data_IF_670195207953
#
_entry.id   IF_670195207953
#
_cell.length_a   1.000
_cell.length_b   1.000
_cell.length_c   1.000
_cell.angle_alpha   90.00
_cell.angle_beta   90.00
_cell.angle_gamma   90.00
#
_symmetry.space_group_name_H-M   'P 1'
#
loop_
_entity.id
_entity.type
_entity.pdbx_description
1 polymer ?
#
# COMPACT_ATOMS: atom_id res chain seq x y z
N UNK A 1 -2.82 14.96 0.41
CA UNK A 1 -3.02 13.74 -0.16
C UNK A 1 -3.38 12.06 0.40
N UNK A 2 -4.36 11.42 0.57
CA UNK A 2 -4.70 10.21 1.35
C UNK A 2 -4.89 9.39 0.46
N UNK A 3 -4.19 8.14 1.01
CA UNK A 3 -4.44 7.05 0.12
C UNK A 3 -4.28 5.81 0.83
N UNK A 4 -4.95 4.66 0.18
CA UNK A 4 -5.66 3.34 1.28
C UNK A 4 -4.32 2.03 0.27
N UNK A 5 -3.65 1.55 1.55
CA UNK A 5 -3.57 -0.03 1.10
C UNK A 5 -4.68 -0.75 1.56
N UNK A 6 -4.94 -1.50 0.74
CA UNK A 6 -6.39 -2.42 1.11
C UNK A 6 -6.35 -3.96 0.43
N UNK A 7 -6.49 -5.04 1.30
CA UNK A 7 -7.32 -6.41 0.46
C UNK A 7 -8.34 -6.90 1.86
N UNK A 8 -8.97 -7.90 1.01
CA UNK A 8 -9.96 -8.63 1.44
C UNK A 8 -9.37 -9.34 2.46
N UNK A 9 -7.89 -10.19 2.55
CA UNK A 9 -7.22 -11.04 3.47
C UNK A 9 -6.37 -10.42 4.04
N UNK A 10 -5.65 -11.01 5.19
CA UNK A 10 -4.45 -10.93 5.83
C UNK A 10 -3.02 -11.24 4.76
N UNK A 11 -1.95 -11.20 5.23
CA UNK A 11 -0.84 -11.55 4.39
C UNK A 11 -0.79 -11.26 3.03
N UNK A 12 -1.37 -10.49 2.47
CA UNK A 12 -1.02 -9.87 1.24
C UNK A 12 0.33 -8.90 0.85
N UNK A 13 0.81 -8.12 2.06
CA UNK A 13 1.61 -7.77 2.17
C UNK A 13 1.38 -6.02 2.30
N UNK A 14 0.69 -5.58 2.73
CA UNK A 14 -0.40 -4.26 3.08
C UNK A 14 0.84 -3.47 4.11
N UNK A 15 0.62 -3.65 5.28
CA UNK A 15 1.93 -3.18 6.13
C UNK A 15 3.00 -2.89 5.64
N UNK A 16 3.35 -3.89 5.14
CA UNK A 16 4.72 -3.92 4.02
C UNK A 16 5.29 -2.91 3.36
N UNK A 17 3.76 -2.49 2.47
CA UNK A 17 4.03 -1.80 1.45
C UNK A 17 3.92 -0.98 1.95
N UNK A 18 2.81 -0.26 2.91
CA UNK A 18 2.56 1.08 3.44
C UNK A 18 3.80 1.55 4.22
N UNK A 19 4.53 0.55 5.19
CA UNK A 19 5.71 0.90 5.57
C UNK A 19 6.47 1.72 4.87
N UNK A 20 6.91 0.67 3.39
CA UNK A 20 7.77 1.19 2.81
C UNK A 20 7.61 2.38 1.79
N UNK A 21 6.05 3.02 1.29
CA UNK A 21 5.57 3.77 0.84
C UNK A 21 5.55 5.19 1.77
N UNK A 22 5.39 4.96 3.07
CA UNK A 22 5.29 6.20 4.17
C UNK A 22 6.61 6.65 4.10
N UNK A 23 7.88 5.82 4.32
CA UNK A 23 8.85 6.12 4.41
C UNK A 23 9.64 7.45 3.24
N UNK A 24 9.19 6.47 2.64
CA UNK A 24 9.85 6.86 1.09
C UNK A 24 9.36 8.10 0.50
N UNK A 25 7.91 8.51 0.90
CA UNK A 25 6.73 9.56 1.06
C UNK A 25 6.69 10.79 1.70
N UNK A 26 7.11 10.44 2.54
CA UNK A 26 6.76 11.16 3.94
C UNK A 26 5.52 11.75 4.10
N UNK A 27 4.80 9.70 3.94
CA UNK A 27 3.38 10.24 4.86
C UNK A 27 3.19 9.36 6.12
N UNK A 28 2.45 10.25 7.16
CA UNK A 28 1.66 9.49 8.18
C UNK A 28 1.03 8.18 7.97
N UNK A 29 1.19 7.56 9.06
CA UNK A 29 0.46 5.56 8.75
C UNK A 29 -0.71 6.03 9.51
N UNK A 30 -1.73 5.67 9.17
CA UNK A 30 -2.82 4.94 10.11
C UNK A 30 -3.65 3.84 10.06
N UNK A 31 -3.54 3.14 11.13
CA UNK A 31 -3.89 1.88 10.73
C UNK A 31 -4.87 1.22 11.55
N UNK A 32 -5.56 -0.29 11.46
CA UNK A 32 -6.47 -0.78 12.39
C UNK A 32 -5.82 -2.19 12.62
N UNK A 33 -4.69 -2.00 12.18
CA UNK A 33 -3.91 -3.59 12.78
C UNK A 33 -3.30 -3.61 14.06
N UNK A 34 -4.02 -3.26 15.01
CA UNK A 34 -2.94 -3.30 16.31
C UNK A 34 -2.31 -4.05 17.00
N UNK A 35 -2.01 -4.98 15.87
CA UNK A 35 -1.42 -6.26 16.16
C UNK A 35 0.15 -6.16 15.56
N UNK A 36 0.34 -5.26 14.65
CA UNK A 36 1.51 -4.84 13.44
C UNK A 36 2.87 -4.28 14.08
N UNK A 37 3.86 -5.01 14.56
CA UNK A 37 4.65 -4.02 15.47
C UNK A 37 5.23 -2.85 14.62
N UNK A 38 4.49 -1.73 14.39
CA UNK A 38 4.87 -0.88 13.36
C UNK A 38 6.38 0.02 14.01
N UNK A 39 6.39 -0.19 15.65
CA UNK A 39 7.68 0.58 16.26
C UNK A 39 8.80 0.26 16.04
N UNK A 40 9.09 -1.42 15.49
CA UNK A 40 9.99 -1.79 14.41
C UNK A 40 10.72 -0.94 13.52
N UNK A 41 9.41 -0.16 12.85
CA UNK A 41 10.16 0.38 11.62
C UNK A 41 9.63 2.10 11.22
N UNK A 42 8.82 2.44 11.68
CA UNK A 42 8.33 3.75 12.02
C UNK A 42 8.40 4.53 13.45
N UNK A 43 9.01 5.57 13.43
CA UNK A 43 8.53 6.60 14.90
C UNK A 43 7.34 6.96 14.74
N UNK A 44 6.93 6.84 16.70
CA UNK A 44 5.54 7.01 16.95
C UNK A 44 4.32 8.20 16.46
N UNK A 45 6.02 8.91 16.11
CA UNK A 45 5.21 10.65 15.77
C UNK A 45 4.50 10.45 14.29
N UNK A 46 4.21 9.65 13.75
CA UNK A 46 4.22 9.49 12.14
C UNK A 46 2.97 8.36 12.08
N UNK A 47 2.51 7.61 13.35
CA UNK A 47 1.95 6.91 13.44
C UNK A 47 0.73 6.62 13.95
N UNK A 48 -0.37 6.40 13.98
CA UNK A 48 -1.70 6.63 14.68
C UNK A 48 -2.34 4.79 14.18
N UNK A 49 -2.43 4.16 15.48
CA UNK A 49 -3.18 2.56 15.23
C UNK A 49 -4.58 2.92 15.79
N UNK A 50 -5.55 2.94 15.18
CA UNK A 50 -7.25 3.15 15.96
C UNK A 50 -7.35 1.57 16.09
N UNK A 51 -7.91 1.47 17.29
CA UNK A 51 -8.99 0.36 17.74
C UNK A 51 -9.61 -0.14 17.15
N UNK A 52 -10.27 -1.43 17.29
CA UNK A 52 -10.92 -1.55 16.46
C UNK A 52 -12.54 -0.92 17.22
N UNK A 53 -12.63 0.02 18.12
CA UNK A 53 -14.08 0.24 19.16
C UNK A 53 -13.90 1.74 18.88
N UNK A 54 -12.78 2.52 18.15
CA UNK A 54 -12.85 3.73 17.63
C UNK A 54 -12.81 4.10 16.37
N UNK A 55 -13.28 5.47 16.02
CA UNK A 55 -13.53 5.62 14.87
C UNK A 55 -11.92 6.38 14.27
N UNK A 56 -12.14 6.29 12.70
CA UNK A 56 -10.58 6.82 11.91
C UNK A 56 -10.68 8.09 12.29
N UNK A 57 -9.85 8.94 12.92
CA UNK A 57 -9.73 10.67 12.94
C UNK A 57 -10.37 11.41 11.08
N UNK A 58 -10.89 12.33 11.86
CA UNK A 58 -10.91 13.24 10.35
C UNK A 58 -9.53 13.90 10.29
N UNK A 59 -9.15 13.60 9.64
CA UNK A 59 -7.94 14.31 8.51
C UNK A 59 -8.10 15.51 8.09
N UNK A 60 -7.46 16.67 8.03
CA UNK A 60 -7.02 17.57 7.12
C UNK A 60 -6.73 17.08 5.69
N UNK A 61 -7.54 17.49 4.80
CA UNK A 61 -7.27 17.39 3.30
C UNK A 61 -6.03 17.81 2.48
N UNK A 62 -4.93 18.52 2.98
CA UNK A 62 -3.78 18.96 2.99
C UNK A 62 -2.78 17.67 3.30
N UNK A 63 -3.08 17.14 4.81
CA UNK A 63 -2.43 16.36 5.63
C UNK A 63 -2.46 15.03 4.32
N UNK A 64 -0.81 14.30 4.48
CA UNK A 64 -0.08 13.10 3.37
C UNK A 64 -0.01 12.07 4.68
N UNK A 65 -1.41 11.36 4.26
CA UNK A 65 -1.08 10.01 5.30
C UNK A 65 -1.50 8.70 4.49
N UNK A 66 -0.84 7.63 4.47
CA UNK A 66 -1.59 6.34 3.99
C UNK A 66 -2.26 5.26 5.14
N UNK A 67 -3.72 5.08 4.85
CA UNK A 67 -3.95 4.20 5.75
C UNK A 67 -3.96 2.51 5.45
N UNK A 68 -3.62 1.97 6.47
CA UNK A 68 -3.05 0.63 6.08
C UNK A 68 -4.41 -0.04 6.91
N UNK A 69 -5.22 -0.90 5.95
CA UNK A 69 -6.31 -0.84 6.52
C UNK A 69 -6.66 -2.66 6.64
N UNK A 70 -6.56 -3.12 7.82
CA UNK A 70 -7.06 -4.46 7.95
C UNK A 70 -8.07 -5.47 6.94
N UNK A 71 -8.14 -6.54 6.75
CA UNK A 71 -8.86 -7.51 6.04
C UNK A 71 -10.76 -7.34 5.87
N UNK A 72 -11.11 -6.63 7.21
CA UNK A 72 -12.26 -6.76 7.27
C UNK A 72 -13.24 -5.06 6.56
N UNK A 73 -13.81 -4.65 5.74
CA UNK A 73 -14.50 -4.05 5.15
C UNK A 73 -15.83 -3.73 6.39
N UNK A 74 -15.75 -3.29 7.71
CA UNK A 74 -16.57 -2.75 8.25
C UNK A 74 -17.05 -1.34 7.73
N UNK A 75 -17.94 -1.05 8.01
CA UNK A 75 -18.82 0.72 7.83
C UNK A 75 -17.33 1.50 8.19
N UNK A 76 -16.30 1.65 8.80
CA UNK A 76 -15.56 2.97 8.88
C UNK A 76 -14.47 2.53 7.68
N UNK A 77 -13.77 1.52 7.57
CA UNK A 77 -12.86 0.97 6.11
C UNK A 77 -13.75 1.72 5.16
N UNK A 78 -15.20 0.94 4.76
CA UNK A 78 -15.43 1.15 3.65
C UNK A 78 -15.47 2.95 3.50
N UNK A 79 -15.86 3.72 4.70
CA UNK A 79 -16.03 5.45 4.54
C UNK A 79 -14.48 5.83 4.14
N UNK A 80 -13.21 5.22 4.67
CA UNK A 80 -11.87 5.21 4.31
C UNK A 80 -11.67 5.14 2.76
N UNK A 81 -12.55 4.37 2.18
CA UNK A 81 -12.11 3.40 1.03
C UNK A 81 -12.81 4.43 -0.04
N UNK A 82 -14.05 5.40 0.51
CA UNK A 82 -14.84 6.29 -0.68
C UNK A 82 -13.96 7.82 -0.95
N UNK A 83 -13.36 7.66 0.14
CA UNK A 83 -13.16 9.23 0.53
C UNK A 83 -11.45 9.74 0.07
N UNK A 84 -10.35 8.26 0.12
CA UNK A 84 -9.16 8.31 -0.82
C UNK A 84 -8.71 8.87 -1.85
N UNK A 85 -7.78 9.19 -2.28
CA UNK A 85 -7.35 9.57 -3.71
C UNK A 85 -7.11 8.07 -4.60
N UNK A 86 -6.52 7.45 -3.72
CA UNK A 86 -5.96 6.19 -4.72
C UNK A 86 -6.06 4.64 -3.35
N UNK A 87 -6.72 4.03 -4.21
CA UNK A 87 -6.79 2.34 -3.13
C UNK A 87 -5.69 1.73 -3.91
N UNK A 88 -4.50 1.49 -3.42
CA UNK A 88 -3.42 0.59 -3.62
C UNK A 88 -3.45 -0.75 -2.77
N UNK A 89 -3.67 -1.92 -3.94
CA UNK A 89 -4.17 -3.28 -4.12
C UNK A 89 -2.83 -3.79 -3.64
N UNK A 90 -2.10 -4.32 -2.99
CA UNK A 90 -1.20 -5.27 -2.72
C UNK A 90 -1.40 -6.55 -3.16
N UNK A 91 -0.57 -7.69 -4.33
CA UNK A 91 -0.92 -8.84 -4.76
C UNK A 91 0.94 -9.47 -4.51
N UNK A 92 0.66 -10.72 -3.87
CA UNK A 92 1.58 -11.72 -3.49
C UNK A 92 2.04 -12.56 -4.74
N UNK A 93 2.67 -13.32 -5.09
CA UNK A 93 2.74 -14.52 -6.39
C UNK A 93 1.78 -15.70 -6.23
N UNK A 94 1.14 -15.99 -7.41
CA UNK A 94 0.59 -17.27 -7.20
C UNK A 94 -1.49 -17.12 -7.70
N UNK A 95 -1.79 -18.45 -8.00
CA UNK A 95 -3.08 -18.21 -8.72
C UNK A 95 -4.20 -17.49 -7.45
N UNK A 96 -3.84 -17.82 -5.83
CA UNK A 96 -4.68 -17.60 -5.04
C UNK A 96 -4.59 -16.37 -4.45
N UNK A 97 -3.43 -15.72 -4.94
CA UNK A 97 -3.34 -14.28 -4.50
C UNK A 97 -3.99 -13.12 -5.64
N UNK A 98 -3.57 -13.96 -6.86
CA UNK A 98 -4.36 -13.41 -7.47
C UNK A 98 -5.92 -13.29 -8.15
N UNK A 99 -6.48 -13.83 -7.04
CA UNK A 99 -7.70 -14.39 -7.22
C UNK A 99 -8.25 -13.27 -5.95
N UNK A 100 -7.83 -13.34 -4.71
CA UNK A 100 -7.78 -12.28 -3.87
C UNK A 100 -7.72 -11.19 -4.05
N UNK A 101 -6.69 -10.15 -4.94
CA UNK A 101 -6.90 -9.29 -5.52
C UNK A 101 -7.88 -8.67 -6.73
N UNK A 102 -8.39 -9.79 -7.54
CA UNK A 102 -9.55 -9.72 -7.94
C UNK A 102 -10.64 -9.65 -7.33
N UNK A 103 -11.15 -9.91 -6.78
CA UNK A 103 -11.77 -9.70 -5.25
C UNK A 103 -11.99 -8.81 -4.72
N UNK A 104 -10.87 -8.47 -4.11
CA UNK A 104 -10.68 -6.95 -3.19
C UNK A 104 -11.05 -6.11 -4.28
N UNK A 105 -10.37 -6.05 -5.77
CA UNK A 105 -10.68 -4.66 -6.90
C UNK A 105 -11.94 -4.79 -7.32
N UNK A 106 -13.10 -6.15 -6.92
CA UNK A 106 -13.89 -5.63 -7.43
C UNK A 106 -15.34 -5.47 -5.87
N UNK A 107 -14.75 -5.78 -4.88
CA UNK A 107 -15.47 -5.39 -3.71
C UNK A 107 -15.00 -3.39 -3.36
N UNK A 108 -13.51 -3.11 -4.10
CA UNK A 108 -13.17 -1.82 -4.03
C UNK A 108 -14.12 -0.77 -4.70
N UNK A 109 -14.36 -1.22 -6.06
CA UNK A 109 -14.52 -0.52 -7.16
C UNK A 109 -16.31 -0.05 -7.38
N UNK A 110 -16.53 -0.58 -5.90
CA UNK A 110 -17.94 -0.06 -5.77
C UNK A 110 -17.94 1.33 -5.02
N UNK A 111 -16.97 1.64 -4.31
CA UNK A 111 -16.67 2.83 -3.84
C UNK A 111 -15.71 3.93 -4.20
N UNK A 112 -14.67 3.53 -5.15
CA UNK A 112 -14.09 4.05 -5.55
C UNK A 112 -13.04 3.17 -7.18
N UNK A 113 -13.24 4.28 -7.69
CA UNK A 113 -12.37 3.63 -9.10
C UNK A 113 -10.70 3.82 -9.28
N UNK A 114 -10.24 4.77 -8.76
CA UNK A 114 -8.79 4.99 -8.55
C UNK A 114 -8.30 3.89 -7.76
N UNK A 115 -7.58 2.98 -8.53
CA UNK A 115 -7.29 1.24 -8.19
C UNK A 115 -6.23 0.95 -8.46
N UNK A 116 -4.77 1.10 -7.98
CA UNK A 116 -3.66 0.47 -8.34
C UNK A 116 -3.54 -0.70 -7.82
N UNK A 117 -2.93 -1.45 -8.57
CA UNK A 117 -2.54 -2.93 -8.36
C UNK A 117 -0.72 -3.27 -8.20
N UNK A 118 -0.39 -3.51 -7.14
CA UNK A 118 1.32 -3.40 -6.80
C UNK A 118 0.80 -5.30 -6.44
N UNK A 119 1.99 -5.50 -7.69
CA UNK A 119 2.65 -6.78 -7.84
C UNK A 119 3.64 -7.19 -6.88
N UNK A 120 3.74 -7.34 -5.51
CA UNK A 120 4.85 -7.29 -4.83
C UNK A 120 5.63 -9.04 -4.89
N UNK A 121 7.12 -8.58 -4.93
CA UNK A 121 8.02 -9.80 -4.33
C UNK A 121 8.07 -11.09 -6.17
N UNK A 122 7.52 -10.24 -7.33
CA UNK A 122 7.46 -10.68 -8.84
C UNK A 122 8.77 -10.91 -9.19
N UNK A 123 9.29 -11.37 -10.23
CA UNK A 123 10.16 -11.61 -10.88
C UNK A 123 9.68 -10.85 -12.17
N UNK A 124 10.56 -10.29 -12.93
CA UNK A 124 10.27 -9.66 -14.03
C UNK A 124 9.17 -10.45 -15.71
N UNK A 125 9.42 -12.09 -15.09
CA UNK A 125 9.18 -12.52 -16.01
C UNK A 125 7.26 -13.12 -15.54
N UNK A 126 7.18 -13.09 -14.44
CA UNK A 126 5.88 -13.75 -13.81
C UNK A 126 4.59 -12.32 -14.35
N UNK A 127 5.42 -11.28 -13.87
CA UNK A 127 4.70 -9.94 -13.91
C UNK A 127 4.45 -9.82 -15.64
N UNK A 128 5.20 -10.09 -16.45
CA UNK A 128 5.04 -9.81 -18.01
C UNK A 128 3.69 -10.43 -17.99
N UNK A 129 2.88 -11.54 -17.52
CA UNK A 129 2.00 -11.97 -17.60
C UNK A 129 0.86 -11.56 -16.88
N UNK A 130 0.69 -10.33 -16.14
CA UNK A 130 -0.07 -10.04 -15.39
C UNK A 130 -1.03 -8.86 -15.94
N UNK A 131 -0.54 -8.13 -17.05
CA UNK A 131 -0.94 -7.03 -17.64
C UNK A 131 -2.19 -7.83 -18.23
N UNK A 132 -2.43 -9.02 -18.84
CA UNK A 132 -3.47 -9.78 -19.64
C UNK A 132 -4.66 -10.22 -18.39
N UNK A 133 -4.39 -10.47 -17.25
CA UNK A 133 -4.88 -10.67 -16.12
C UNK A 133 -5.84 -9.50 -15.67
N UNK A 134 -5.12 -8.59 -15.58
CA UNK A 134 -5.82 -7.56 -14.91
C UNK A 134 -5.85 -6.41 -15.74
N UNK A 135 -6.83 -6.48 -16.67
CA UNK A 135 -7.08 -5.47 -17.84
C UNK A 135 -7.72 -4.22 -17.45
N UNK A 136 -7.40 -3.26 -17.94
CA UNK A 136 -8.23 -2.32 -17.03
C UNK A 136 -7.66 -1.35 -15.96
N UNK A 137 -6.59 -1.99 -14.98
CA UNK A 137 -6.36 -1.31 -13.63
C UNK A 137 -4.55 -1.36 -14.04
N UNK A 138 -4.29 0.00 -13.52
CA UNK A 138 -2.75 0.24 -13.75
C UNK A 138 -1.78 -1.17 -12.62
N UNK A 139 -1.06 -1.05 -12.75
CA UNK A 139 -0.08 -2.17 -12.79
C UNK A 139 1.28 -1.82 -12.33
N UNK A 140 2.14 -2.09 -10.92
CA UNK A 140 3.20 -1.69 -10.67
C UNK A 140 3.99 -2.77 -9.97
N UNK A 141 4.83 -3.33 -10.23
CA UNK A 141 5.59 -4.50 -9.19
C UNK A 141 7.03 -4.19 -8.35
N UNK A 142 6.94 -4.94 -7.49
CA UNK A 142 8.35 -4.69 -6.86
C UNK A 142 9.21 -6.04 -6.61
N UNK A 143 10.38 -5.85 -6.68
CA UNK A 143 10.80 -7.32 -6.89
C UNK A 143 11.05 -7.94 -5.39
N UNK A 144 11.19 -9.31 -5.58
CA UNK A 144 11.69 -9.71 -4.11
C UNK A 144 12.49 -9.14 -3.56
N UNK A 145 12.56 -8.52 -1.93
CA UNK A 145 13.82 -8.00 -1.66
C UNK A 145 13.48 -7.98 0.09
N UNK A 146 14.91 -7.63 0.48
CA UNK A 146 14.91 -7.39 2.09
C UNK A 146 14.66 -6.19 2.56
N UNK A 147 13.64 -5.32 1.53
CA UNK A 147 13.48 -4.15 2.28
C UNK A 147 12.89 -3.39 3.64
N UNK A 148 11.79 -4.96 4.53
CA UNK A 148 11.93 -4.36 5.78
C UNK A 148 12.39 -4.91 6.66
N UNK A 149 13.58 -5.54 6.54
CA UNK A 149 14.80 -6.20 7.01
C UNK A 149 15.56 -4.74 6.96
N UNK A 150 16.14 -4.09 6.01
CA UNK A 150 16.51 -2.66 6.09
C UNK A 150 16.07 -1.77 6.69
N UNK A 151 14.92 -1.47 6.61
CA UNK A 151 14.08 -0.57 6.93
C UNK A 151 14.16 -0.51 8.73
N UNK A 152 13.79 -1.74 8.99
CA UNK A 152 14.07 -2.56 10.55
C UNK A 152 15.41 -1.98 11.12
N UNK A 153 16.09 -2.25 10.77
CA UNK A 153 17.48 -1.77 10.97
C UNK A 153 17.73 0.07 11.11
N UNK A 154 17.61 0.43 10.35
CA UNK A 154 17.76 1.68 9.97
C UNK A 154 16.78 2.62 10.39
N UNK A 155 15.53 2.51 10.51
CA UNK A 155 14.49 3.50 10.62
C UNK A 155 14.37 4.21 9.23
N UNK A 156 14.87 3.87 8.25
CA UNK A 156 14.77 5.68 7.11
C UNK A 156 14.57 4.80 5.86
N UNK A 157 13.93 5.66 4.72
CA UNK A 157 13.06 5.12 3.76
C UNK A 157 14.66 4.74 3.01
N UNK A 158 14.18 4.09 2.16
CA UNK A 158 14.99 2.60 1.19
C UNK A 158 15.96 3.58 0.60
N UNK A 159 15.67 4.43 -0.34
CA UNK A 159 16.28 5.60 -1.48
C UNK A 159 17.80 5.92 -0.29
N UNK A 160 17.59 5.97 0.89
CA UNK A 160 19.12 6.58 1.80
C UNK A 160 19.24 5.67 2.50
N UNK A 161 19.46 4.68 2.23
CA UNK A 161 19.90 3.51 2.70
C UNK A 161 20.93 2.58 1.93
N UNK A 162 20.15 2.63 0.78
CA UNK A 162 20.55 1.16 -0.09
C UNK A 162 21.38 1.76 -1.42
N UNK A 163 22.74 1.03 -1.30
CA UNK A 163 23.59 1.37 -2.93
C UNK A 163 22.54 1.29 -4.13
N UNK A 164 23.15 1.70 -5.18
CA UNK A 164 22.67 2.36 -6.73
C UNK A 164 21.74 1.01 -6.70
N UNK A 165 22.16 -0.52 -7.08
CA UNK A 165 21.08 -1.74 -7.67
C UNK A 165 19.94 -2.08 -6.76
N UNK A 166 19.78 -1.60 -5.42
CA UNK A 166 18.64 -1.69 -5.03
C UNK A 166 17.94 -0.35 -5.14
N UNK A 167 18.43 0.39 -5.15
CA UNK A 167 17.28 1.67 -5.59
C UNK A 167 16.62 1.60 -6.56
N UNK A 168 17.01 0.77 -7.76
CA UNK A 168 16.07 0.84 -9.66
C UNK A 168 15.24 -0.15 -8.71
N UNK A 169 15.58 -0.98 -7.95
CA UNK A 169 14.47 -2.35 -7.75
C UNK A 169 13.16 -1.77 -7.06
N UNK A 170 13.24 -0.46 -6.32
CA UNK A 170 12.57 -0.64 -5.00
C UNK A 170 12.22 0.51 -5.39
N UNK A 171 11.76 1.54 -6.09
CA UNK A 171 11.50 3.02 -6.06
C UNK A 171 9.94 2.28 -5.38
N UNK A 172 9.64 2.73 -4.51
CA UNK A 172 8.10 3.14 -3.91
C UNK A 172 7.44 4.63 -3.72
N UNK A 173 8.55 5.55 -4.77
CA UNK A 173 8.23 6.92 -5.02
C UNK A 173 6.90 6.45 -6.35
N UNK A 174 6.77 5.42 -7.14
CA UNK A 174 6.07 4.90 -8.59
C UNK A 174 4.73 4.99 -7.95
N UNK A 175 4.32 5.01 -6.83
CA UNK A 175 2.64 4.63 -6.94
C UNK A 175 2.21 6.41 -6.66
N UNK A 176 3.24 7.08 -6.03
CA UNK A 176 2.78 8.72 -5.97
C UNK A 176 2.64 9.47 -7.08
N UNK A 177 3.58 9.21 -8.33
CA UNK A 177 3.50 9.62 -9.58
C UNK A 177 2.56 9.18 -10.26
N UNK A 178 2.01 7.81 -9.97
CA UNK A 178 0.55 7.58 -10.83
C UNK A 178 -0.50 8.64 -10.32
N UNK A 179 -0.61 9.12 -9.32
CA UNK A 179 -1.81 9.78 -8.28
C UNK A 179 -1.36 10.98 -8.97
N UNK A 180 -0.37 11.65 -9.54
CA UNK A 180 0.09 13.32 -10.16
C UNK A 180 -0.53 13.07 -11.70
N UNK A 181 -0.18 11.72 -12.67
CA UNK A 181 -0.63 11.50 -13.75
C UNK A 181 -2.08 11.62 -13.84
N UNK A 182 -2.75 10.80 -12.88
CA UNK A 182 -4.48 10.59 -12.71
C UNK A 182 -4.88 12.24 -12.29
N UNK A 183 -3.88 13.25 -12.01
CA UNK A 183 -4.64 14.41 -11.73
C UNK A 183 -4.88 15.63 -13.21
N UNK A 184 -3.94 15.34 -13.94
CA UNK A 184 -3.00 15.50 -15.25
C UNK A 184 -4.60 15.34 -16.26
N UNK A 185 -5.10 13.89 -16.34
CA UNK A 185 -6.18 13.51 -16.97
C UNK A 185 -7.86 14.35 -16.71
#
# INVERSE_FOLDING_TARGET
MQIATYTIKGGTGKSALSICLSLENDLGIISNDALFPYDHYIKDDNLLVVNPDEDFPSIPSDMKVIYDLGGYADQRVIEILKAVELVIVPMLTGDEQQEICRRSIANIAQFNKNILVVANCYTEKEFAELPKKFEGFPLLWFAKTKALDRIKEHKKPLSKIADTKFKRECSYKRPLEHINNLKDT
#
